data_IF_960963624852
#
_entry.id   IF_960963624852
#
_cell.length_a   1.000
_cell.length_b   1.000
_cell.length_c   1.000
_cell.angle_alpha   90.00
_cell.angle_beta   90.00
_cell.angle_gamma   90.00
#
_symmetry.space_group_name_H-M   'P 1'
#
loop_
_entity.id
_entity.type
_entity.pdbx_description
1 polymer ?
#
# COMPACT_ATOMS: atom_id res chain seq x y z
N UNK A 1 15.96 -40.23 1.20
CA UNK A 1 14.57 -39.52 0.99
C UNK A 1 14.10 -39.00 2.22
N UNK A 2 13.63 -37.74 2.19
CA UNK A 2 12.84 -36.98 3.11
C UNK A 2 11.43 -37.26 3.38
N UNK A 3 10.31 -37.56 4.38
CA UNK A 3 9.26 -37.82 4.76
C UNK A 3 8.63 -39.32 3.59
N UNK A 4 9.39 -40.05 3.58
CA UNK A 4 8.90 -41.44 3.03
C UNK A 4 8.41 -42.68 3.90
N UNK A 5 7.10 -42.70 3.95
CA UNK A 5 6.69 -44.06 5.55
C UNK A 5 6.57 -45.28 4.66
N UNK A 6 6.79 -46.16 5.43
CA UNK A 6 6.66 -47.35 4.86
C UNK A 6 5.41 -47.56 4.14
N UNK A 7 4.03 -47.01 4.35
CA UNK A 7 3.16 -47.18 3.15
C UNK A 7 3.43 -46.76 1.83
N UNK A 8 4.08 -45.03 1.37
CA UNK A 8 4.60 -45.06 0.61
C UNK A 8 5.72 -45.42 -0.42
N UNK A 9 6.88 -45.94 0.75
CA UNK A 9 7.70 -46.89 0.31
C UNK A 9 7.10 -48.56 -0.65
N UNK A 10 6.27 -48.92 0.14
CA UNK A 10 5.73 -50.05 -0.17
C UNK A 10 4.81 -50.02 -1.74
N UNK A 11 3.88 -48.55 -1.96
CA UNK A 11 3.37 -48.25 -3.10
C UNK A 11 4.14 -47.63 -3.78
N UNK A 12 5.38 -47.63 -3.66
CA UNK A 12 5.94 -47.10 -4.77
C UNK A 12 6.80 -48.57 -4.82
N UNK A 13 7.44 -49.46 -4.49
CA UNK A 13 8.17 -50.46 -4.98
C UNK A 13 6.91 -51.72 -5.76
N UNK A 14 5.44 -51.48 -5.19
CA UNK A 14 4.29 -52.36 -5.96
C UNK A 14 4.56 -51.28 -7.41
N UNK A 15 4.30 -50.37 -7.82
CA UNK A 15 3.96 -49.39 -9.18
C UNK A 15 5.54 -50.16 -9.76
N UNK A 16 6.97 -50.02 -9.21
CA UNK A 16 8.18 -50.17 -9.76
C UNK A 16 8.17 -51.78 -10.11
N UNK A 17 6.73 -52.16 -9.90
CA UNK A 17 7.24 -54.19 -9.86
C UNK A 17 8.48 -54.61 -9.08
N UNK A 18 8.97 -53.65 -8.22
CA UNK A 18 10.21 -54.71 -7.77
C UNK A 18 9.59 -55.16 -5.92
N UNK A 19 10.59 -56.11 -5.72
CA UNK A 19 10.12 -56.83 -4.53
C UNK A 19 10.88 -55.97 -3.32
N UNK A 20 10.34 -55.67 -1.93
CA UNK A 20 10.97 -54.90 -1.39
C UNK A 20 11.63 -55.63 -0.07
N UNK A 21 12.50 -57.05 -0.63
CA UNK A 21 13.32 -57.92 -0.23
C UNK A 21 14.83 -57.43 -0.88
N UNK A 22 14.79 -57.27 -2.17
CA UNK A 22 15.61 -56.89 -3.08
C UNK A 22 16.74 -55.99 -2.99
N UNK A 23 17.92 -56.64 -2.53
CA UNK A 23 19.38 -56.14 -1.89
C UNK A 23 19.28 -54.77 -3.23
N UNK A 24 19.65 -53.49 -2.40
CA UNK A 24 19.73 -52.02 -3.23
C UNK A 24 20.80 -52.28 -4.01
N UNK A 25 21.66 -52.94 -3.38
CA UNK A 25 23.39 -53.01 -3.86
C UNK A 25 22.83 -54.14 -5.98
N UNK A 26 22.35 -54.87 -5.32
CA UNK A 26 21.78 -55.87 -7.01
C UNK A 26 20.87 -55.10 -8.07
N UNK A 27 20.28 -53.86 -7.63
CA UNK A 27 19.85 -53.18 -8.82
C UNK A 27 20.12 -53.02 -9.73
N UNK A 28 19.95 -53.37 -11.10
CA UNK A 28 20.61 -53.20 -12.21
C UNK A 28 19.79 -51.69 -12.92
N UNK A 29 20.58 -51.78 -13.87
CA UNK A 29 20.31 -50.18 -15.14
C UNK A 29 18.40 -49.87 -15.30
N UNK A 30 18.32 -51.10 -15.68
CA UNK A 30 16.44 -51.70 -15.95
C UNK A 30 15.59 -51.00 -14.73
N UNK A 31 16.30 -51.77 -13.74
CA UNK A 31 15.60 -51.65 -12.63
C UNK A 31 15.53 -50.41 -11.97
N UNK A 32 16.36 -49.79 -11.65
CA UNK A 32 16.93 -48.29 -11.59
C UNK A 32 15.51 -47.86 -12.13
N UNK A 33 15.55 -47.71 -13.14
CA UNK A 33 14.80 -46.97 -13.85
C UNK A 33 13.05 -46.99 -14.09
N UNK A 34 12.61 -48.11 -13.58
CA UNK A 34 11.27 -48.32 -13.29
C UNK A 34 11.49 -47.58 -11.84
N UNK A 35 11.64 -47.62 -11.07
CA UNK A 35 11.99 -47.09 -9.50
C UNK A 35 11.68 -45.76 -9.96
N UNK A 36 12.99 -44.90 -10.71
CA UNK A 36 12.37 -44.03 -10.92
C UNK A 36 11.19 -43.20 -11.71
N UNK A 37 10.79 -43.44 -12.25
CA UNK A 37 9.43 -44.00 -13.31
C UNK A 37 8.21 -43.86 -12.50
N UNK A 38 8.18 -44.75 -11.19
CA UNK A 38 7.41 -45.11 -10.17
C UNK A 38 7.23 -43.71 -9.03
N UNK A 39 8.73 -43.21 -8.81
CA UNK A 39 8.63 -41.78 -7.88
C UNK A 39 8.21 -40.76 -8.72
N UNK A 40 8.43 -40.45 -10.29
CA UNK A 40 7.81 -39.53 -11.11
C UNK A 40 6.14 -39.53 -10.98
N UNK A 41 5.79 -40.72 -10.96
CA UNK A 41 4.15 -40.97 -10.92
C UNK A 41 3.34 -40.96 -9.39
N UNK A 42 4.46 -40.81 -8.06
CA UNK A 42 3.75 -41.49 -7.05
C UNK A 42 3.62 -39.66 -6.37
N UNK A 43 2.91 -39.34 -5.85
CA UNK A 43 2.80 -37.85 -4.97
C UNK A 43 3.17 -38.32 -3.89
N UNK A 44 4.04 -37.43 -3.06
CA UNK A 44 5.02 -37.56 -2.34
C UNK A 44 4.29 -36.08 -1.41
N UNK A 45 4.82 -36.30 -0.02
CA UNK A 45 4.47 -34.91 0.38
C UNK A 45 5.37 -33.77 0.87
N UNK A 46 5.02 -32.49 0.34
CA UNK A 46 6.37 -31.82 0.26
C UNK A 46 7.59 -31.60 1.18
N UNK A 47 8.85 -31.55 0.51
CA UNK A 47 10.15 -31.34 1.60
C UNK A 47 10.00 -30.33 2.69
N UNK A 48 10.49 -30.57 3.49
CA UNK A 48 10.50 -29.97 4.71
C UNK A 48 11.12 -28.32 4.18
N UNK A 49 10.60 -27.26 4.76
CA UNK A 49 10.56 -25.88 4.42
C UNK A 49 12.24 -24.76 4.98
N UNK A 50 12.20 -25.67 6.10
CA UNK A 50 12.64 -25.17 7.40
C UNK A 50 14.41 -25.10 6.79
N UNK A 51 14.25 -25.86 5.86
CA UNK A 51 16.21 -25.33 5.19
C UNK A 51 16.40 -24.35 4.39
N UNK A 52 15.36 -23.57 4.16
CA UNK A 52 15.69 -21.78 3.47
C UNK A 52 15.38 -20.63 4.19
N UNK A 53 16.33 -20.00 4.14
CA UNK A 53 16.69 -19.05 4.75
C UNK A 53 16.40 -17.54 3.68
N UNK A 54 15.26 -17.09 4.20
CA UNK A 54 14.53 -16.07 3.26
C UNK A 54 15.86 -14.59 3.76
N UNK A 55 15.81 -13.60 2.86
CA UNK A 55 16.05 -11.95 3.34
C UNK A 55 14.86 -11.87 4.52
N UNK A 56 13.84 -11.93 3.92
CA UNK A 56 12.46 -11.20 4.67
C UNK A 56 12.14 -9.94 3.96
N UNK A 57 10.98 -9.53 4.09
CA UNK A 57 10.17 -8.64 3.48
C UNK A 57 10.53 -7.08 3.98
N UNK A 58 11.14 -7.02 5.50
CA UNK A 58 11.46 -5.61 6.44
C UNK A 58 12.76 -5.51 5.87
N UNK A 59 13.58 -6.31 5.65
CA UNK A 59 15.00 -6.01 5.33
C UNK A 59 14.93 -5.82 3.71
N UNK A 60 14.34 -6.20 2.35
CA UNK A 60 14.31 -6.23 1.37
C UNK A 60 13.74 -4.37 0.91
N UNK A 61 12.20 -4.08 2.10
CA UNK A 61 11.72 -2.74 2.34
C UNK A 61 13.21 -1.87 2.31
N UNK A 62 13.72 -1.83 3.72
CA UNK A 62 14.40 -1.39 4.08
C UNK A 62 15.41 -1.42 3.20
N UNK A 63 16.16 -1.85 2.46
CA UNK A 63 17.31 -1.79 1.30
C UNK A 63 17.26 -1.09 0.30
N UNK A 64 16.31 -1.28 -0.07
CA UNK A 64 15.44 -0.68 -1.52
C UNK A 64 14.73 0.94 -0.83
N UNK A 65 14.69 1.59 0.25
CA UNK A 65 14.49 2.24 0.97
C UNK A 65 15.81 3.25 0.94
N UNK A 66 16.61 2.58 1.67
CA UNK A 66 18.29 3.03 1.94
C UNK A 66 19.02 3.37 0.15
N UNK A 67 19.00 2.93 -0.05
CA UNK A 67 19.82 2.99 -1.81
C UNK A 67 18.85 4.05 -2.97
N UNK A 68 17.75 3.79 -2.96
CA UNK A 68 16.48 4.40 -4.09
C UNK A 68 16.09 5.84 -3.97
N UNK A 69 15.60 5.71 -2.58
CA UNK A 69 15.07 6.83 -1.60
C UNK A 69 13.73 7.02 -2.49
N UNK A 70 13.03 6.03 -2.45
CA UNK A 70 11.70 5.96 -3.54
C UNK A 70 10.86 6.66 -2.57
N UNK A 71 9.18 7.19 -3.05
CA UNK A 71 8.39 7.47 -2.45
C UNK A 71 7.36 6.24 -1.80
N UNK A 72 7.64 5.36 -2.17
CA UNK A 72 6.96 3.93 -1.74
C UNK A 72 7.33 2.54 -2.17
N UNK A 73 7.73 1.86 -1.31
CA UNK A 73 8.11 0.29 -1.27
C UNK A 73 7.23 -0.59 -0.66
N UNK A 74 7.27 -2.18 -1.31
CA UNK A 74 6.54 -2.67 -0.84
C UNK A 74 7.23 -3.89 -0.96
N UNK A 75 7.14 -5.21 -0.36
CA UNK A 75 8.10 -6.35 -0.52
C UNK A 75 6.93 -7.45 -0.19
N UNK A 76 7.34 -8.86 -0.46
CA UNK A 76 6.47 -9.52 -0.63
C UNK A 76 7.46 -11.01 -0.44
N UNK A 77 7.00 -12.20 0.60
CA UNK A 77 7.67 -13.21 0.87
C UNK A 77 6.75 -14.32 0.76
N UNK A 78 6.72 -15.08 -0.26
CA UNK A 78 5.84 -16.14 -0.83
C UNK A 78 5.90 -17.60 0.09
N UNK A 79 5.50 -18.07 -0.14
CA UNK A 79 4.91 -19.13 0.85
C UNK A 79 6.16 -20.43 -0.27
N UNK A 80 6.96 -21.29 0.64
CA UNK A 80 8.03 -22.04 -0.51
C UNK A 80 7.27 -23.15 -1.10
N UNK A 81 7.43 -23.05 -2.49
CA UNK A 81 7.17 -24.02 -3.32
C UNK A 81 8.02 -25.05 -3.49
N UNK A 82 8.14 -26.06 -4.40
CA UNK A 82 9.07 -27.49 -4.74
C UNK A 82 8.80 -27.47 -6.14
N UNK A 83 10.06 -27.75 -6.23
CA UNK A 83 10.29 -28.26 -7.90
C UNK A 83 11.44 -29.20 -8.23
N UNK A 84 10.98 -30.43 -8.64
CA UNK A 84 11.80 -31.37 -8.86
C UNK A 84 12.58 -31.95 -7.58
N UNK A 85 11.67 -32.21 -6.49
CA UNK A 85 12.22 -32.44 -4.81
C UNK A 85 12.84 -31.08 -4.18
N UNK A 86 13.05 -30.13 -4.74
CA UNK A 86 13.66 -29.18 -4.09
C UNK A 86 12.90 -27.99 -3.64
N UNK A 87 12.55 -27.56 -2.57
CA UNK A 87 12.04 -26.76 -1.80
C UNK A 87 12.66 -25.79 -2.44
N UNK A 88 12.09 -24.35 -2.67
CA UNK A 88 12.17 -23.04 -3.27
C UNK A 88 11.45 -22.18 -2.32
N UNK A 89 11.59 -20.66 -2.23
CA UNK A 89 11.06 -19.68 -1.78
C UNK A 89 11.60 -18.23 -2.80
N UNK A 90 10.15 -17.58 -3.10
CA UNK A 90 10.38 -16.49 -3.67
C UNK A 90 9.79 -15.01 -2.97
N UNK A 91 11.08 -14.17 -3.31
CA UNK A 91 10.67 -12.92 -2.53
C UNK A 91 10.59 -11.88 -3.52
N UNK A 92 9.97 -10.47 -3.95
CA UNK A 92 9.74 -9.69 -4.45
C UNK A 92 9.63 -8.16 -3.69
N UNK A 93 10.35 -7.30 -4.01
CA UNK A 93 10.32 -6.16 -4.01
C UNK A 93 10.01 -5.01 -4.69
N UNK A 94 9.12 -3.48 -4.78
CA UNK A 94 8.94 -3.31 -5.65
C UNK A 94 8.97 -1.47 -5.29
N UNK A 95 9.86 -0.65 -5.34
CA UNK A 95 10.09 0.50 -5.02
C UNK A 95 9.60 1.67 -6.14
N UNK A 96 8.94 2.53 -5.82
CA UNK A 96 8.45 3.52 -6.92
C UNK A 96 8.56 5.00 -6.43
N UNK A 97 8.99 5.96 -7.65
CA UNK A 97 9.07 7.06 -7.63
C UNK A 97 10.32 7.94 -7.01
N UNK A 98 10.56 8.67 -5.95
CA UNK A 98 11.31 9.48 -4.98
C UNK A 98 12.55 9.89 -6.36
N UNK A 99 13.52 9.47 -5.82
CA UNK A 99 14.98 10.12 -6.42
C UNK A 99 14.63 9.16 -7.93
N UNK A 100 14.06 8.10 -8.26
CA UNK A 100 13.87 6.88 -9.23
C UNK A 100 13.72 7.80 -10.77
N UNK A 101 14.80 7.50 -11.69
CA UNK A 101 14.68 8.08 -12.89
C UNK A 101 13.10 7.56 -13.84
N UNK A 102 12.73 7.95 -14.52
CA UNK A 102 11.52 7.76 -15.25
C UNK A 102 12.22 6.92 -16.83
N UNK A 103 12.61 5.68 -16.48
CA UNK A 103 13.33 4.66 -17.36
C UNK A 103 13.17 3.54 -17.80
N UNK A 104 13.62 2.41 -18.56
CA UNK A 104 13.26 1.30 -18.13
C UNK A 104 13.81 0.60 -16.90
N UNK A 105 12.43 0.39 -16.35
CA UNK A 105 13.02 -0.62 -14.86
C UNK A 105 13.95 -1.12 -14.08
N UNK A 106 14.97 -0.62 -13.33
CA UNK A 106 16.23 -1.43 -12.90
C UNK A 106 15.53 -2.69 -12.38
N UNK A 107 15.84 -4.22 -12.98
CA UNK A 107 15.78 -5.36 -12.40
C UNK A 107 16.77 -5.76 -11.61
N UNK A 108 16.75 -6.04 -10.28
CA UNK A 108 17.87 -6.96 -9.64
C UNK A 108 17.74 -7.78 -8.67
N UNK A 109 18.14 -9.11 -9.89
CA UNK A 109 18.00 -10.58 -9.39
C UNK A 109 19.13 -11.06 -8.38
N UNK A 110 18.47 -11.70 -7.83
CA UNK A 110 19.20 -12.52 -6.74
C UNK A 110 19.02 -14.06 -6.78
N UNK A 111 19.56 -15.34 -6.46
CA UNK A 111 19.62 -16.18 -5.90
C UNK A 111 20.51 -16.44 -5.07
N UNK A 112 20.12 -17.32 -3.89
CA UNK A 112 20.66 -17.40 -2.12
C UNK A 112 21.37 -16.18 -2.24
N UNK A 113 20.95 -15.18 -2.01
CA UNK A 113 21.58 -14.11 -1.76
C UNK A 113 22.43 -13.59 -2.80
N UNK A 114 23.20 -14.13 -3.59
CA UNK A 114 24.08 -13.40 -4.50
C UNK A 114 23.41 -12.98 -5.80
N UNK A 115 23.63 -11.43 -6.32
CA UNK A 115 23.38 -10.78 -7.04
C UNK A 115 23.89 -11.52 -7.72
N UNK A 116 22.57 -11.70 -9.48
CA UNK A 116 22.85 -12.12 -10.83
C UNK A 116 22.78 -10.68 -11.64
N UNK A 117 24.50 -10.33 -12.37
CA UNK A 117 24.39 -9.17 -13.03
C UNK A 117 25.06 -9.40 -14.26
N UNK A 118 24.90 -10.70 -14.78
CA UNK A 118 25.04 -10.88 -16.34
C UNK A 118 24.09 -11.23 -16.75
N UNK A 119 23.80 -11.83 -17.89
CA UNK A 119 23.21 -12.94 -18.79
C UNK A 119 21.48 -12.49 -18.77
N UNK A 120 20.90 -10.50 -18.41
CA UNK A 120 19.84 -10.63 -17.97
C UNK A 120 18.41 -11.02 -19.00
N UNK A 121 18.76 -11.24 -20.33
CA UNK A 121 17.74 -11.76 -21.46
C UNK A 121 17.73 -13.57 -20.97
N UNK A 122 18.79 -14.35 -20.39
CA UNK A 122 18.43 -15.34 -20.34
C UNK A 122 17.66 -15.84 -19.02
N UNK A 123 17.45 -15.09 -17.91
CA UNK A 123 17.09 -15.48 -16.82
C UNK A 123 15.53 -15.85 -16.90
N UNK A 124 15.29 -17.11 -16.13
CA UNK A 124 13.99 -17.05 -16.18
C UNK A 124 13.22 -15.94 -14.99
N UNK A 125 13.81 -15.55 -14.31
CA UNK A 125 13.61 -14.42 -13.55
C UNK A 125 13.11 -12.62 -14.10
N UNK A 126 14.05 -12.59 -15.33
CA UNK A 126 13.87 -11.76 -16.20
C UNK A 126 12.55 -11.83 -16.73
N UNK A 127 12.47 -13.31 -17.64
CA UNK A 127 11.41 -13.65 -18.23
C UNK A 127 9.83 -13.31 -17.68
N UNK A 128 10.26 -14.40 -16.27
CA UNK A 128 8.91 -13.41 -15.70
C UNK A 128 8.39 -12.38 -15.31
N UNK A 129 9.21 -11.35 -15.00
CA UNK A 129 8.62 -10.18 -15.22
C UNK A 129 8.40 -9.17 -16.46
N UNK A 130 9.00 -9.59 -17.16
CA UNK A 130 8.92 -9.51 -18.88
C UNK A 130 6.95 -9.95 -19.27
N UNK A 131 6.78 -11.28 -18.71
CA UNK A 131 5.61 -11.63 -18.94
C UNK A 131 4.24 -11.29 -18.24
N UNK A 132 4.52 -9.94 -17.24
CA UNK A 132 3.53 -9.59 -16.70
C UNK A 132 3.04 -8.29 -17.55
N UNK A 133 1.72 -7.84 -17.72
CA UNK A 133 0.81 -6.95 -18.12
C UNK A 133 1.42 -5.82 -16.77
N UNK A 134 2.43 -4.98 -17.41
CA UNK A 134 2.69 -3.86 -16.54
C UNK A 134 1.36 -2.78 -16.23
N UNK A 135 1.15 -2.59 -17.40
CA UNK A 135 -0.20 -1.30 -17.63
C UNK A 135 -1.02 -1.61 -16.86
N UNK A 136 -1.38 -2.77 -16.41
CA UNK A 136 -2.92 -2.86 -15.68
C UNK A 136 -2.38 -2.73 -14.12
N UNK A 137 -0.76 -2.67 -13.64
CA UNK A 137 -0.41 -2.29 -12.34
C UNK A 137 -0.08 -0.87 -12.22
N UNK A 138 -0.13 0.27 -13.10
CA UNK A 138 0.19 1.74 -13.36
C UNK A 138 1.60 1.79 -14.35
N UNK A 139 2.01 1.05 -14.67
CA UNK A 139 3.81 1.31 -15.52
C UNK A 139 3.39 1.33 -16.61
N UNK A 140 4.17 1.53 -17.74
CA UNK A 140 4.22 1.43 -18.69
C UNK A 140 4.88 0.39 -19.71
N UNK A 141 4.61 -0.19 -20.80
CA UNK A 141 5.16 -1.33 -21.13
C UNK A 141 5.67 -1.95 -22.65
N UNK A 142 6.44 -1.95 -23.40
CA UNK A 142 6.17 -2.71 -24.71
C UNK A 142 6.14 -4.09 -24.75
N UNK A 143 5.59 -4.74 -25.75
CA UNK A 143 5.40 -6.05 -25.46
C UNK A 143 6.65 -6.67 -25.42
N UNK A 144 6.79 -8.05 -24.45
CA UNK A 144 7.82 -8.86 -24.44
C UNK A 144 8.90 -7.95 -23.73
N UNK A 145 9.11 -6.63 -23.11
CA UNK A 145 9.78 -5.85 -22.64
C UNK A 145 9.82 -5.70 -21.15
N UNK A 146 10.83 -5.15 -20.56
CA UNK A 146 10.91 -4.41 -18.99
C UNK A 146 9.93 -3.69 -18.94
N UNK A 147 9.39 -3.42 -18.22
CA UNK A 147 8.06 -1.85 -18.16
C UNK A 147 9.21 -0.69 -18.02
N UNK A 148 8.57 0.18 -17.96
CA UNK A 148 8.74 2.02 -18.20
C UNK A 148 8.65 2.57 -17.29
N UNK A 149 9.06 3.13 -16.08
CA UNK A 149 8.33 4.12 -15.11
C UNK A 149 9.81 3.82 -13.79
N UNK A 150 8.96 5.09 -13.05
CA UNK A 150 9.52 5.19 -12.28
C UNK A 150 9.99 3.88 -10.94
N UNK A 151 10.24 3.29 -11.40
CA UNK A 151 10.69 1.73 -10.64
C UNK A 151 11.77 1.40 -10.25
N UNK A 152 11.64 0.09 -9.10
CA UNK A 152 12.89 -0.71 -9.08
C UNK A 152 12.24 -1.83 -8.72
N UNK A 153 12.57 -2.92 -9.36
CA UNK A 153 11.97 -4.45 -9.01
C UNK A 153 13.19 -4.86 -8.29
N UNK A 154 12.56 -6.06 -7.47
CA UNK A 154 13.62 -6.74 -6.73
C UNK A 154 13.12 -7.97 -7.02
N UNK A 155 14.04 -9.01 -7.27
CA UNK A 155 13.55 -10.45 -7.33
C UNK A 155 14.54 -11.40 -7.04
N UNK A 156 14.11 -12.31 -5.76
CA UNK A 156 15.13 -13.07 -4.86
C UNK A 156 14.10 -14.62 -5.54
N UNK A 157 15.41 -15.44 -5.25
CA UNK A 157 14.52 -16.87 -5.34
C UNK A 157 15.77 -17.76 -4.47
N UNK A 158 15.24 -18.32 -3.55
CA UNK A 158 15.92 -18.94 -2.66
C UNK A 158 15.86 -20.78 -2.54
N UNK A 159 16.45 -21.29 -3.06
CA UNK A 159 16.31 -22.73 -2.83
C UNK A 159 17.71 -23.61 -2.26
N UNK A 160 17.48 -25.02 -1.66
CA UNK A 160 18.44 -25.81 -1.84
C UNK A 160 19.50 -26.07 -3.29
N UNK A 161 18.81 -26.16 -4.34
CA UNK A 161 19.57 -26.35 -5.18
C UNK A 161 19.14 -25.19 -6.28
N UNK A 162 19.83 -24.21 -6.93
CA UNK A 162 19.29 -23.57 -8.02
C UNK A 162 19.69 -23.82 -9.45
N UNK A 163 18.35 -23.82 -10.41
CA UNK A 163 18.98 -24.80 -11.72
C UNK A 163 19.56 -23.51 -12.35
N UNK A 164 20.40 -23.49 -12.53
CA UNK A 164 21.60 -22.09 -13.67
C UNK A 164 21.38 -23.00 -14.67
N UNK A 165 21.22 -22.01 -15.93
CA UNK A 165 21.38 -22.15 -17.30
C UNK A 165 22.77 -22.62 -17.65
N UNK A 166 23.70 -22.00 -16.42
CA UNK A 166 24.89 -22.11 -17.31
C UNK A 166 26.25 -22.84 -15.50
N UNK A 167 26.89 -23.46 -16.03
CA UNK A 167 28.16 -23.58 -15.00
C UNK A 167 28.89 -22.18 -14.00
N UNK A 168 28.45 -20.72 -14.84
CA UNK A 168 29.06 -19.50 -14.35
C UNK A 168 27.71 -18.67 -13.33
N UNK A 169 26.53 -19.86 -12.93
CA UNK A 169 25.79 -19.20 -12.14
C UNK A 169 25.12 -18.21 -12.37
N UNK A 170 24.93 -17.51 -13.63
CA UNK A 170 24.57 -16.11 -14.17
C UNK A 170 23.10 -15.85 -14.23
N UNK A 171 22.38 -17.02 -14.66
CA UNK A 171 20.68 -17.05 -14.98
C UNK A 171 20.41 -17.87 -14.56
N UNK A 172 19.46 -18.18 -14.07
CA UNK A 172 18.25 -18.82 -13.79
C UNK A 172 17.50 -20.00 -14.86
N UNK A 173 17.69 -21.13 -14.81
CA UNK A 173 16.74 -21.93 -16.09
C UNK A 173 15.09 -21.70 -16.37
N UNK A 174 14.67 -21.53 -16.93
CA UNK A 174 12.98 -21.46 -17.31
C UNK A 174 12.47 -22.84 -17.00
N UNK A 175 12.48 -23.11 -15.14
CA UNK A 175 11.76 -24.25 -14.87
C UNK A 175 10.12 -23.53 -14.85
N UNK A 176 9.03 -24.03 -15.32
CA UNK A 176 7.66 -23.27 -15.00
C UNK A 176 7.51 -23.27 -13.79
N UNK A 177 7.49 -24.09 -12.63
CA UNK A 177 6.85 -23.90 -11.29
C UNK A 177 7.53 -22.73 -10.87
N UNK A 178 9.17 -22.50 -10.80
CA UNK A 178 9.42 -21.47 -10.48
C UNK A 178 9.38 -19.72 -11.11
N UNK A 179 8.94 -20.08 -12.42
CA UNK A 179 8.25 -18.84 -13.47
C UNK A 179 6.92 -18.25 -12.76
N UNK A 180 6.35 -19.73 -12.86
CA UNK A 180 4.35 -19.18 -12.25
C UNK A 180 4.28 -18.77 -10.71
N UNK A 181 5.50 -19.13 -9.92
CA UNK A 181 5.53 -19.03 -8.32
C UNK A 181 6.49 -17.18 -8.27
N UNK A 182 7.13 -16.72 -9.51
CA UNK A 182 7.54 -15.74 -9.16
C UNK A 182 6.94 -14.54 -10.17
N UNK A 183 6.14 -14.80 -10.94
CA UNK A 183 4.92 -14.23 -11.23
C UNK A 183 3.68 -13.64 -10.48
N UNK A 184 3.52 -15.34 -9.85
CA UNK A 184 2.27 -14.43 -8.53
C UNK A 184 2.60 -13.85 -7.68
N UNK A 185 3.92 -13.60 -7.42
CA UNK A 185 4.51 -13.10 -6.25
C UNK A 185 4.78 -11.41 -6.59
N UNK A 186 5.06 -11.35 -7.87
CA UNK A 186 4.99 -10.11 -8.56
C UNK A 186 3.77 -9.40 -8.95
N UNK A 187 2.85 -10.43 -9.15
CA UNK A 187 1.39 -9.82 -9.58
C UNK A 187 0.80 -9.19 -7.96
N UNK A 188 0.81 -9.88 -7.13
CA UNK A 188 0.90 -9.36 -5.88
C UNK A 188 1.53 -7.93 -5.66
N UNK A 189 2.73 -8.08 -4.77
CA UNK A 189 3.62 -6.72 -5.11
C UNK A 189 2.67 -5.33 -6.45
N UNK A 190 2.51 -5.92 -7.66
CA UNK A 190 1.86 -4.74 -8.77
C UNK A 190 0.49 -4.42 -7.77
N UNK A 191 -0.45 -5.44 -7.53
CA UNK A 191 -1.95 -5.13 -7.23
C UNK A 191 -1.50 -3.81 -6.06
N UNK A 192 -0.48 -3.79 -5.27
CA UNK A 192 -0.35 -2.86 -4.16
C UNK A 192 0.36 -1.63 -4.86
N UNK A 193 1.11 -1.85 -5.61
CA UNK A 193 1.84 -0.79 -6.25
C UNK A 193 0.75 0.02 -6.85
N UNK A 194 -0.87 -0.53 -7.78
CA UNK A 194 -1.84 0.04 -8.01
C UNK A 194 -2.76 0.84 -7.09
N UNK A 195 -2.86 0.27 -5.87
CA UNK A 195 -3.42 1.04 -4.71
C UNK A 195 -2.65 2.13 -4.66
N UNK A 196 -1.64 1.99 -4.56
CA UNK A 196 -0.63 3.27 -3.89
C UNK A 196 -1.02 4.38 -5.27
N UNK A 197 -0.74 3.94 -6.50
CA UNK A 197 -0.76 5.01 -7.67
C UNK A 197 -1.99 5.48 -7.42
N UNK A 198 -3.35 4.71 -7.63
CA UNK A 198 -4.51 5.12 -7.46
C UNK A 198 -5.26 6.69 -6.27
N UNK A 199 -4.27 5.89 -5.03
CA UNK A 199 -4.65 7.14 -4.38
C UNK A 199 -3.54 8.18 -4.44
N UNK A 200 -2.62 8.09 -5.00
CA UNK A 200 -2.09 9.56 -5.38
C UNK A 200 -2.34 10.39 -6.35
N UNK A 201 -2.78 9.43 -7.61
CA UNK A 201 -3.91 10.26 -8.55
C UNK A 201 -5.02 10.66 -7.81
N UNK A 202 -5.66 9.99 -7.29
CA UNK A 202 -6.98 10.65 -6.82
C UNK A 202 -6.83 12.30 -5.98
N UNK A 203 -5.81 11.82 -5.05
CA UNK A 203 -4.84 13.02 -4.06
C UNK A 203 -4.90 14.18 -5.35
N UNK A 204 -3.78 14.13 -6.40
CA UNK A 204 -3.71 14.96 -7.37
C UNK A 204 -5.22 15.99 -7.76
N UNK A 205 -5.69 14.69 -8.24
CA UNK A 205 -6.98 15.61 -8.89
C UNK A 205 -7.95 16.47 -8.07
N UNK A 206 -8.05 15.59 -6.76
CA UNK A 206 -8.75 16.88 -5.67
C UNK A 206 -7.87 18.05 -5.31
N UNK A 207 -6.72 17.82 -5.54
CA UNK A 207 -6.33 19.28 -5.16
C UNK A 207 -6.05 20.19 -6.69
N UNK A 208 -5.61 19.80 -7.74
CA UNK A 208 -6.05 20.48 -8.59
C UNK A 208 -7.39 21.32 -9.20
N UNK A 209 -9.09 19.92 -8.87
CA UNK A 209 -10.18 21.27 -8.27
C UNK A 209 -10.30 22.12 -7.53
N UNK A 210 -9.61 21.85 -6.58
CA UNK A 210 -9.34 23.18 -5.33
C UNK A 210 -8.86 24.10 -5.87
N UNK A 211 -8.11 23.73 -6.12
CA UNK A 211 -6.88 24.97 -6.75
C UNK A 211 -7.51 26.03 -7.76
N UNK A 212 -8.46 25.22 -9.10
CA UNK A 212 -9.17 25.63 -9.62
C UNK A 212 -10.39 26.31 -9.06
N UNK A 213 -10.99 25.91 -8.22
CA UNK A 213 -12.34 26.58 -7.94
C UNK A 213 -12.31 27.52 -7.01
N UNK A 214 -11.07 27.39 -5.73
CA UNK A 214 -10.70 28.88 -4.98
C UNK A 214 -10.25 29.73 -6.13
N UNK A 215 -9.50 29.79 -7.30
CA UNK A 215 -9.29 30.82 -8.28
C UNK A 215 -10.65 31.38 -8.74
N UNK A 216 -11.44 30.39 -9.20
CA UNK A 216 -12.94 30.97 -10.30
C UNK A 216 -13.74 31.16 -9.24
N UNK A 217 -14.18 30.88 -7.99
CA UNK A 217 -15.61 31.04 -7.42
C UNK A 217 -15.65 31.84 -7.08
N UNK A 218 -14.51 33.11 -6.03
CA UNK A 218 -14.41 34.34 -5.71
C UNK A 218 -14.86 34.80 -6.87
N UNK A 219 -14.40 35.28 -7.87
CA UNK A 219 -14.43 35.81 -9.07
C UNK A 219 -15.77 36.16 -9.85
N UNK A 220 -16.18 34.92 -10.15
CA UNK A 220 -17.73 34.61 -9.72
C UNK A 220 -18.45 35.39 -8.98
N UNK A 221 -18.27 35.09 -7.74
CA UNK A 221 -19.10 35.06 -6.71
C UNK A 221 -19.27 36.95 -6.65
N UNK A 222 -18.07 37.62 -6.57
CA UNK A 222 -17.62 39.03 -6.78
C UNK A 222 -18.69 39.41 -8.26
N UNK A 223 -18.48 39.29 -9.34
CA UNK A 223 -19.27 39.24 -10.44
C UNK A 223 -21.00 39.15 -10.15
N UNK A 224 -21.05 37.92 -9.89
CA UNK A 224 -22.56 38.11 -9.37
C UNK A 224 -23.09 39.09 -8.21
N UNK A 225 -22.40 38.77 -7.42
CA UNK A 225 -22.86 40.07 -6.36
C UNK A 225 -23.30 41.33 -7.11
N UNK A 226 -21.90 41.68 -8.00
CA UNK A 226 -22.02 43.47 -8.69
C UNK A 226 -23.34 43.56 -9.46
N UNK A 227 -23.90 42.32 -10.29
CA UNK A 227 -24.86 42.03 -11.03
C UNK A 227 -25.95 42.42 -10.60
N UNK A 228 -26.47 41.72 -9.06
CA UNK A 228 -27.25 41.53 -8.65
C UNK A 228 -27.88 42.49 -7.25
N UNK A 229 -27.18 43.13 -7.05
CA UNK A 229 -26.65 43.94 -6.10
C UNK A 229 -27.22 43.76 -4.61
N UNK A 230 -26.20 42.97 -4.30
CA UNK A 230 -25.94 41.78 -3.40
C UNK A 230 -24.63 41.50 -2.53
N UNK A 231 -25.19 41.47 -1.32
CA UNK A 231 -24.04 41.69 -0.41
C UNK A 231 -23.19 40.24 -0.66
N UNK A 232 -21.94 40.73 -0.63
CA UNK A 232 -20.62 39.83 -0.81
C UNK A 232 -21.10 38.16 -0.27
N UNK A 233 -20.83 36.88 -0.92
CA UNK A 233 -21.15 35.98 -0.14
C UNK A 233 -19.86 35.09 -0.39
N UNK A 234 -19.97 34.38 1.16
CA UNK A 234 -18.61 33.64 1.36
C UNK A 234 -18.82 32.17 0.57
N UNK A 235 -17.58 31.97 0.11
CA UNK A 235 -17.59 31.37 -1.12
C UNK A 235 -16.54 29.71 -0.30
N UNK A 236 -16.29 30.08 0.75
CA UNK A 236 -15.50 28.41 1.63
C UNK A 236 -16.40 27.78 1.90
N UNK A 237 -17.78 27.74 2.06
CA UNK A 237 -18.64 27.09 1.96
C UNK A 237 -19.39 26.29 0.80
N UNK A 238 -19.41 27.22 -0.22
CA UNK A 238 -19.69 26.62 -1.42
C UNK A 238 -18.26 25.59 -2.15
N UNK A 239 -17.38 25.87 -2.25
CA UNK A 239 -16.28 25.13 -2.50
C UNK A 239 -16.39 23.84 -1.47
N UNK A 240 -16.21 24.04 0.22
CA UNK A 240 -16.07 22.98 1.26
C UNK A 240 -17.78 21.67 0.34
N UNK A 241 -18.54 22.25 0.32
CA UNK A 241 -19.98 21.78 -0.60
C UNK A 241 -19.47 21.09 -1.76
N UNK A 242 -19.19 21.71 -3.17
CA UNK A 242 -18.09 20.97 -4.31
C UNK A 242 -17.66 19.89 -3.76
N UNK A 243 -16.34 20.21 -3.04
CA UNK A 243 -15.60 19.12 -2.37
C UNK A 243 -16.12 18.35 -1.72
N UNK A 244 -17.04 18.36 -1.51
CA UNK A 244 -18.06 17.23 -0.02
C UNK A 244 -16.88 17.09 0.96
N UNK A 245 -16.70 18.51 1.68
CA UNK A 245 -15.48 17.88 2.70
C UNK A 245 -16.49 18.42 3.86
N UNK A 246 -16.38 18.17 5.05
CA UNK A 246 -16.43 18.79 6.51
C UNK A 246 -16.61 20.43 6.57
N UNK A 247 -17.09 21.14 7.10
CA UNK A 247 -17.08 22.71 6.44
C UNK A 247 -17.15 23.39 8.08
N UNK A 248 -16.53 24.09 8.79
CA UNK A 248 -16.35 24.77 9.80
C UNK A 248 -16.49 26.47 9.74
N UNK A 249 -17.51 27.10 9.91
CA UNK A 249 -17.42 28.43 10.31
C UNK A 249 -17.70 28.54 11.40
N UNK A 250 -17.03 30.04 11.72
CA UNK A 250 -16.80 30.30 13.33
C UNK A 250 -17.19 32.33 12.89
N UNK A 251 -18.13 32.09 13.37
CA UNK A 251 -18.64 33.93 13.54
C UNK A 251 -18.80 33.94 15.09
N UNK A 252 -18.20 35.76 15.15
CA UNK A 252 -17.67 35.82 16.32
C UNK A 252 -18.20 37.22 16.06
N UNK A 253 -19.07 37.74 17.38
CA UNK A 253 -19.82 38.94 17.99
C UNK A 253 -19.39 39.60 19.17
N UNK A 254 -18.70 40.31 19.15
CA UNK A 254 -18.11 41.10 20.65
C UNK A 254 -19.12 41.95 20.73
N UNK A 255 -19.28 41.98 22.10
CA UNK A 255 -20.59 42.67 22.81
C UNK A 255 -19.93 42.81 24.04
N UNK A 256 -20.10 44.43 24.96
CA UNK A 256 -19.48 44.66 25.70
C UNK A 256 -18.13 43.97 26.52
N UNK A 257 -17.09 43.25 25.77
CA UNK A 257 -16.03 42.98 26.42
C UNK A 257 -16.01 41.09 26.31
N UNK A 258 -17.13 40.83 25.93
CA UNK A 258 -17.63 39.53 25.63
C UNK A 258 -17.98 39.06 24.15
N UNK A 259 -16.53 37.84 23.74
CA UNK A 259 -17.09 37.61 22.72
C UNK A 259 -18.12 36.30 22.40
N UNK A 260 -19.67 36.74 22.23
CA UNK A 260 -20.16 35.36 21.48
C UNK A 260 -20.15 35.04 20.37
N UNK A 261 -19.28 33.28 20.17
CA UNK A 261 -19.32 32.71 19.36
C UNK A 261 -20.26 31.74 18.98
N UNK A 262 -20.03 31.51 17.26
CA UNK A 262 -21.18 30.51 16.68
C UNK A 262 -20.48 29.80 15.91
N UNK A 263 -20.81 28.43 16.46
CA UNK A 263 -19.53 27.61 15.58
C UNK A 263 -20.38 26.79 14.22
N UNK A 264 -20.47 27.11 13.36
CA UNK A 264 -21.78 26.22 12.44
C UNK A 264 -20.75 24.96 11.47
N UNK A 265 -21.04 24.59 12.20
CA UNK A 265 -20.39 22.68 11.54
C UNK A 265 -21.22 22.08 10.60
N UNK A 266 -21.22 21.85 8.70
CA UNK A 266 -21.43 21.09 7.92
C UNK A 266 -21.17 19.89 7.64
N UNK A 267 -21.92 18.49 7.32
CA UNK A 267 -21.24 17.53 6.58
C UNK A 267 -21.71 17.36 5.79
N UNK A 268 -21.09 17.85 4.46
CA UNK A 268 -20.73 17.92 3.24
C UNK A 268 -20.28 16.00 2.52
N UNK A 269 -19.80 15.62 3.61
CA UNK A 269 -19.10 14.15 3.37
C UNK A 269 -20.36 13.39 2.82
N UNK A 270 -20.06 11.71 1.96
CA UNK A 270 -21.18 10.82 1.64
C UNK A 270 -21.45 9.84 3.01
N UNK A 271 -20.87 10.35 4.58
CA UNK A 271 -21.23 9.49 5.24
C UNK A 271 -21.21 9.69 6.92
N UNK A 272 -21.64 9.14 7.46
CA UNK A 272 -21.51 10.01 8.65
C UNK A 272 -20.30 9.24 9.10
N UNK A 273 -19.84 10.91 10.29
CA UNK A 273 -18.94 11.55 10.88
C UNK A 273 -18.85 11.84 12.32
N UNK A 274 -18.26 10.83 13.22
CA UNK A 274 -17.94 11.57 14.38
C UNK A 274 -17.04 12.18 14.37
N UNK A 275 -16.90 13.42 15.26
CA UNK A 275 -15.84 14.20 15.31
C UNK A 275 -15.87 15.30 16.76
N UNK A 276 -14.59 15.66 17.04
CA UNK A 276 -14.21 15.78 18.98
C UNK A 276 -13.68 17.44 17.63
N UNK A 277 -14.41 18.69 18.34
CA UNK A 277 -14.20 19.87 17.97
C UNK A 277 -14.06 20.74 19.78
N UNK A 278 -12.70 21.21 19.55
CA UNK A 278 -11.88 21.92 20.04
C UNK A 278 -11.18 23.39 19.94
N UNK A 279 -12.24 24.25 20.58
CA UNK A 279 -11.72 25.38 20.86
C UNK A 279 -10.87 25.64 22.13
N UNK A 280 -10.00 26.50 22.17
CA UNK A 280 -8.97 27.20 23.30
C UNK A 280 -9.01 28.45 23.58
N UNK A 281 -9.20 28.51 24.43
CA UNK A 281 -9.72 30.40 25.31
C UNK A 281 -8.92 30.55 26.03
N UNK A 282 -8.12 31.72 26.00
CA UNK A 282 -7.73 32.73 27.38
C UNK A 282 -9.03 33.34 28.12
N UNK A 283 -9.16 32.78 29.28
CA UNK A 283 -10.27 33.77 30.46
C UNK A 283 -11.34 32.75 30.75
N UNK A 284 -12.50 33.33 31.42
CA UNK A 284 -13.45 32.40 31.23
C UNK A 284 -14.43 31.93 30.69
N UNK A 285 -15.05 30.75 30.32
CA UNK A 285 -15.55 30.30 28.99
C UNK A 285 -16.99 30.44 29.27
N UNK A 286 -17.96 30.37 28.83
CA UNK A 286 -19.39 29.42 29.24
C UNK A 286 -20.01 29.10 27.80
N UNK A 287 -20.20 27.52 27.57
CA UNK A 287 -20.77 27.16 26.59
C UNK A 287 -21.74 25.86 26.84
N UNK A 288 -22.56 25.84 25.90
CA UNK A 288 -23.82 24.59 25.90
C UNK A 288 -22.98 23.30 25.40
N UNK A 289 -23.00 22.44 26.22
CA UNK A 289 -23.28 21.21 25.78
C UNK A 289 -21.79 20.87 25.33
N UNK A 290 -20.91 21.54 25.99
CA UNK A 290 -19.33 21.38 25.98
C UNK A 290 -18.45 20.55 27.49
N UNK A 291 -17.61 19.81 27.23
CA UNK A 291 -16.71 19.53 28.20
C UNK A 291 -15.65 20.50 28.24
N UNK A 292 -15.78 21.58 29.63
CA UNK A 292 -14.56 22.30 29.91
C UNK A 292 -13.75 21.57 30.56
N UNK A 293 -12.38 21.74 30.32
CA UNK A 293 -11.09 21.38 30.73
C UNK A 293 -10.56 22.69 30.66
N UNK A 294 -10.13 23.39 32.46
CA UNK A 294 -9.03 24.05 32.72
C UNK A 294 -7.62 23.57 33.04
N UNK A 295 -6.53 24.28 32.31
CA UNK A 295 -5.26 24.20 32.96
C UNK A 295 -4.96 25.50 32.63
N UNK A 296 -3.94 25.66 31.98
CA UNK A 296 -3.16 26.89 31.29
C UNK A 296 -3.79 28.14 30.29
N UNK A 297 -4.79 27.15 29.67
CA UNK A 297 -6.15 27.99 28.73
C UNK A 297 -7.18 27.06 28.80
N UNK A 298 -8.40 27.63 29.03
CA UNK A 298 -9.76 26.91 28.48
C UNK A 298 -10.05 26.40 27.50
N UNK A 299 -10.28 24.84 27.65
CA UNK A 299 -10.46 24.39 26.08
C UNK A 299 -11.66 24.08 26.49
N UNK A 300 -12.61 24.02 25.45
CA UNK A 300 -14.07 23.64 25.08
C UNK A 300 -13.83 22.30 24.04
N UNK A 301 -14.16 21.15 24.78
CA UNK A 301 -14.74 19.73 24.12
C UNK A 301 -16.12 19.35 23.54
N UNK A 302 -16.22 19.77 22.81
CA UNK A 302 -17.36 19.25 22.00
C UNK A 302 -17.86 17.56 21.18
N UNK A 303 -18.35 16.81 21.64
CA UNK A 303 -18.48 15.76 20.78
C UNK A 303 -19.47 15.43 20.03
N UNK A 304 -19.52 15.45 18.63
CA UNK A 304 -20.57 15.11 17.84
C UNK A 304 -21.04 14.03 16.63
N UNK A 305 -21.81 13.74 16.17
CA UNK A 305 -22.28 12.46 15.38
C UNK A 305 -23.17 13.56 14.30
N UNK A 306 -22.57 13.26 13.00
CA UNK A 306 -23.42 14.47 11.57
C UNK A 306 -23.30 13.43 10.71
N UNK A 307 -24.62 13.52 10.06
CA UNK A 307 -25.34 12.39 8.98
C UNK A 307 -24.81 13.26 7.89
N UNK A 308 -24.88 12.37 7.27
CA UNK A 308 -24.68 13.09 5.32
C UNK A 308 -25.42 14.52 5.11
N UNK A 309 -24.94 15.34 4.94
CA UNK A 309 -25.81 16.74 4.70
C UNK A 309 -26.49 17.33 5.84
N UNK A 310 -26.38 16.95 7.27
CA UNK A 310 -26.59 17.72 8.35
C UNK A 310 -25.56 18.42 8.66
N UNK A 311 -26.17 19.90 9.50
CA UNK A 311 -25.79 20.71 10.01
C UNK A 311 -25.82 21.01 11.52
N UNK A 312 -24.97 21.27 12.29
CA UNK A 312 -25.00 21.82 13.52
C UNK A 312 -24.61 22.87 14.21
N UNK A 313 -25.09 24.23 14.58
CA UNK A 313 -25.12 24.90 15.43
C UNK A 313 -23.94 25.42 17.04
N UNK A 314 -23.26 24.93 17.43
CA UNK A 314 -22.74 25.44 18.46
C UNK A 314 -22.33 26.79 18.96
N UNK A 315 -23.12 27.23 20.55
CA UNK A 315 -22.48 28.27 20.73
C UNK A 315 -21.53 28.63 22.08
N UNK A 316 -20.52 29.45 22.31
CA UNK A 316 -20.27 29.36 23.42
C UNK A 316 -19.73 31.12 23.48
N UNK A 317 -19.25 31.37 24.74
CA UNK A 317 -19.04 32.63 25.12
C UNK A 317 -18.07 33.02 26.06
N UNK A 318 -16.78 33.78 25.76
CA UNK A 318 -15.54 34.12 25.68
C UNK A 318 -15.54 35.40 26.58
N UNK A 319 -15.24 35.39 28.16
CA UNK A 319 -15.04 36.96 28.05
C UNK A 319 -13.22 36.54 28.42
N UNK A 320 -12.41 37.08 27.27
CA UNK A 320 -10.99 37.11 27.29
C UNK A 320 -10.72 37.04 25.51
N UNK A 321 -9.88 35.98 25.39
CA UNK A 321 -9.31 35.77 23.66
C UNK A 321 -9.00 34.05 23.64
N UNK A 322 -10.06 34.04 22.30
CA UNK A 322 -9.58 32.86 21.46
C UNK A 322 -7.89 32.82 20.57
N UNK A 323 -7.36 31.61 21.26
CA UNK A 323 -6.05 31.55 21.32
C UNK A 323 -5.99 30.88 19.74
N UNK A 324 -6.91 29.78 19.30
CA UNK A 324 -6.78 29.08 17.69
C UNK A 324 -7.20 29.84 16.99
N UNK A 325 -6.49 30.12 15.70
CA UNK A 325 -6.97 30.92 14.89
C UNK A 325 -7.98 30.43 14.09
N UNK A 326 -7.96 28.87 13.96
CA UNK A 326 -9.17 27.90 13.05
C UNK A 326 -9.90 27.11 14.45
N UNK A 327 -10.92 26.42 14.30
CA UNK A 327 -11.33 26.05 15.14
C UNK A 327 -10.49 24.23 15.05
N UNK A 328 -9.96 23.61 15.78
CA UNK A 328 -9.66 22.41 15.96
C UNK A 328 -10.63 21.29 16.08
N UNK A 329 -10.44 20.02 15.05
CA UNK A 329 -11.07 19.23 14.66
C UNK A 329 -10.73 17.44 14.68
N UNK A 330 -10.88 16.92 15.33
CA UNK A 330 -10.78 15.11 15.45
C UNK A 330 -11.76 14.53 14.90
N UNK A 331 -10.89 13.58 14.46
CA UNK A 331 -11.93 11.81 13.91
C UNK A 331 -11.77 11.90 12.54
N UNK A 332 -11.86 13.46 11.79
CA UNK A 332 -11.86 13.45 10.02
C UNK A 332 -10.30 13.86 9.85
N UNK A 333 -9.67 13.53 8.62
CA UNK A 333 -8.88 13.29 7.99
C UNK A 333 -8.03 15.22 7.46
N UNK A 334 -7.46 15.51 7.83
CA UNK A 334 -6.83 17.01 7.42
C UNK A 334 -7.57 17.32 5.87
N UNK A 335 -7.30 16.53 5.14
CA UNK A 335 -7.80 16.42 3.25
C UNK A 335 -9.14 16.44 3.27
N UNK A 336 -9.95 15.89 4.27
CA UNK A 336 -11.62 16.10 4.40
C UNK A 336 -12.17 17.44 4.66
N UNK A 337 -11.01 18.57 6.11
CA UNK A 337 -11.69 19.39 6.58
C UNK A 337 -11.47 20.89 5.90
N UNK A 338 -12.48 21.65 5.91
CA UNK A 338 -12.22 23.15 5.27
C UNK A 338 -12.67 23.83 6.40
N UNK A 339 -12.22 25.31 6.48
CA UNK A 339 -12.50 26.10 7.68
C UNK A 339 -11.83 25.55 9.13
N UNK A 340 -11.37 24.42 9.45
CA UNK A 340 -11.05 24.39 11.03
C UNK A 340 -9.46 23.76 10.56
N UNK A 341 -8.66 23.29 12.01
CA UNK A 341 -7.61 22.36 11.23
C UNK A 341 -7.60 21.05 11.90
N UNK A 342 -6.90 20.41 11.51
CA UNK A 342 -7.18 19.14 12.52
C UNK A 342 -6.61 18.94 13.58
N UNK A 343 -6.94 18.24 14.70
CA UNK A 343 -6.53 18.46 16.08
C UNK A 343 -5.28 17.38 15.84
N UNK A 344 -3.93 17.46 15.63
CA UNK A 344 -2.80 16.24 16.50
C UNK A 344 -2.74 15.83 17.27
N UNK A 345 -2.89 14.43 18.17
CA UNK A 345 -2.74 14.22 19.51
C UNK A 345 -1.03 13.77 19.66
#
# INVERSE_FOLDING_TARGET
FVRVGDKIASDVLTKAGLSPELSPKELGRGEAMKLLNAFKETDFLPPPTDCLSPIGESLIMKSLMAEFKPEWVYAVTRRPGVYSGHPFLVEVGIAYGGEIKEDKVTLLRYANKIPLLYQQGGCALTKAVESINWKNYGLQQSRDELPIGRAVILVHLASTNIPYTSESKEAVAAIPEIIDEVRLALQEAGRRLREYLEKKERAIRKKKKEDVLNRILPLLAKKLCEVLEKDEIDVDRVVARIMGNLHVEREVAEKDGVAEVTLRIFNFTRARRELKVYEMCSGSVEAEGAKISQSSYSTLLWELSLNPGESVELKYRVRGRIVNRKPLVSGVDEEMLSGAEQFAL
#
